data_IF_440962269481
#
_entry.id   IF_440962269481
#
_cell.length_a   1.000
_cell.length_b   1.000
_cell.length_c   1.000
_cell.angle_alpha   90.00
_cell.angle_beta   90.00
_cell.angle_gamma   90.00
#
_symmetry.space_group_name_H-M   'P 1'
#
loop_
_entity.id
_entity.type
_entity.pdbx_description
1 polymer ?
#
# COMPACT_ATOMS: atom_id res chain seq x y z
N UNK A 1 2.68 5.50 -4.83
CA UNK A 1 3.36 6.25 -3.55
C UNK A 1 4.51 4.99 -3.27
N UNK A 2 4.92 3.85 -3.53
CA UNK A 2 6.16 3.26 -3.10
C UNK A 2 7.23 3.43 -4.51
N UNK A 3 7.08 3.82 -5.85
CA UNK A 3 8.06 4.26 -6.56
C UNK A 3 8.61 5.62 -6.07
N UNK A 4 8.03 6.47 -5.56
CA UNK A 4 8.52 7.80 -5.11
C UNK A 4 9.07 7.78 -3.48
N UNK A 5 8.96 6.66 -2.60
CA UNK A 5 9.14 6.52 -1.47
C UNK A 5 10.52 5.57 -1.56
N UNK A 6 10.47 4.87 -2.87
CA UNK A 6 11.78 4.19 -2.52
C UNK A 6 13.42 4.88 -3.47
N UNK A 7 14.14 5.69 -2.92
CA UNK A 7 15.27 6.12 -2.95
C UNK A 7 16.18 5.33 -3.24
N UNK A 8 16.02 3.69 -3.24
CA UNK A 8 17.37 3.05 -3.83
C UNK A 8 17.41 2.21 -5.10
N UNK A 9 15.84 2.41 -5.56
CA UNK A 9 15.55 2.27 -6.67
C UNK A 9 15.01 3.11 -7.91
N UNK A 10 15.51 2.73 -8.93
CA UNK A 10 15.46 3.82 -10.16
C UNK A 10 14.10 3.29 -11.15
N UNK A 11 13.52 1.64 -10.74
CA UNK A 11 12.70 1.17 -11.47
C UNK A 11 11.36 1.50 -11.29
N UNK A 12 10.16 1.53 -11.82
CA UNK A 12 9.06 1.73 -11.96
C UNK A 12 8.21 0.85 -12.10
N UNK A 13 9.09 -1.00 -12.03
CA UNK A 13 8.27 -2.19 -11.32
C UNK A 13 8.17 -2.39 -10.37
N UNK A 14 6.43 -2.89 -10.52
CA UNK A 14 6.03 -3.25 -8.97
C UNK A 14 5.10 -4.60 -9.40
N UNK A 15 6.06 -5.62 -8.73
CA UNK A 15 5.43 -6.96 -9.19
C UNK A 15 3.96 -7.39 -8.25
N UNK A 16 3.28 -7.89 -8.95
CA UNK A 16 1.78 -8.27 -7.96
C UNK A 16 1.33 -10.05 -8.48
N UNK A 17 1.06 -10.87 -7.42
CA UNK A 17 1.07 -12.17 -8.18
C UNK A 17 -0.38 -12.07 -8.17
N UNK A 18 -0.67 -13.41 -8.66
CA UNK A 18 -2.09 -13.12 -10.02
C UNK A 18 -3.10 -13.92 -9.12
N UNK A 19 -2.80 -13.95 -7.59
CA UNK A 19 -3.21 -14.36 -6.97
C UNK A 19 -4.26 -12.99 -6.10
N UNK A 20 -3.50 -11.99 -6.39
CA UNK A 20 -4.07 -10.49 -6.12
C UNK A 20 -5.32 -10.21 -6.73
N UNK A 21 -6.51 -9.83 -6.03
CA UNK A 21 -8.37 -9.66 -6.27
C UNK A 21 -7.66 -9.17 -8.22
N UNK A 22 -8.36 -9.81 -9.28
CA UNK A 22 -8.14 -9.32 -10.78
C UNK A 22 -9.00 -7.75 -10.94
N UNK A 23 -10.04 -7.46 -9.88
CA UNK A 23 -9.89 -6.09 -10.29
C UNK A 23 -9.19 -4.61 -9.33
N UNK A 24 -8.52 -5.15 -8.34
CA UNK A 24 -7.62 -4.42 -7.79
C UNK A 24 -6.27 -4.35 -8.79
N UNK A 25 -5.70 -5.56 -9.35
CA UNK A 25 -4.98 -5.49 -10.47
C UNK A 25 -5.08 -4.65 -12.00
N UNK A 26 -6.20 -4.95 -12.12
CA UNK A 26 -6.68 -3.90 -13.28
C UNK A 26 -6.96 -2.44 -12.77
N UNK A 27 -7.39 -1.94 -12.11
CA UNK A 27 -7.29 -0.67 -11.60
C UNK A 27 -6.21 -0.23 -10.85
N UNK A 28 -5.08 -0.64 -10.27
CA UNK A 28 -3.89 -0.25 -10.44
C UNK A 28 -3.15 0.12 -11.65
N UNK A 29 -3.36 -1.09 -12.58
CA UNK A 29 -2.82 -0.84 -14.01
C UNK A 29 -3.20 0.02 -15.02
N UNK A 30 -4.90 0.23 -14.66
CA UNK A 30 -5.45 1.50 -15.24
C UNK A 30 -4.58 2.90 -14.52
N UNK A 31 -4.97 3.28 -13.22
CA UNK A 31 -4.46 4.33 -12.56
C UNK A 31 -2.87 4.52 -12.55
N UNK A 32 -2.05 3.59 -13.03
CA UNK A 32 -0.66 4.24 -12.42
C UNK A 32 0.49 3.88 -13.76
N UNK A 33 -0.06 3.00 -14.48
CA UNK A 33 0.42 3.20 -15.88
C UNK A 33 1.07 4.53 -16.70
N UNK A 34 -0.24 5.71 -16.50
CA UNK A 34 -0.02 6.97 -17.15
C UNK A 34 0.78 7.80 -16.80
N UNK A 35 1.43 6.85 -15.57
CA UNK A 35 2.98 7.45 -14.91
C UNK A 35 4.11 6.83 -15.00
N UNK A 36 4.15 5.81 -15.80
CA UNK A 36 4.85 4.94 -16.56
C UNK A 36 5.53 3.85 -15.30
N UNK A 37 4.54 3.78 -14.89
CA UNK A 37 4.66 2.36 -13.43
C UNK A 37 3.94 0.93 -14.21
N UNK A 38 4.76 0.50 -14.52
CA UNK A 38 4.86 -0.94 -15.27
C UNK A 38 4.21 -2.26 -13.33
N UNK A 39 3.52 -2.89 -14.00
CA UNK A 39 3.26 -3.80 -12.68
C UNK A 39 3.09 -5.12 -13.63
N UNK A 40 3.86 -6.00 -13.19
CA UNK A 40 4.29 -6.94 -13.11
C UNK A 40 3.50 -8.33 -12.77
N UNK A 41 3.11 -9.34 -13.24
CA UNK A 41 2.48 -10.64 -12.88
C UNK A 41 3.01 -11.36 -12.80
N UNK A 42 2.95 -12.04 -11.08
CA UNK A 42 3.45 -13.36 -11.09
C UNK A 42 2.92 -14.34 -10.88
N UNK A 43 2.51 -15.49 -11.81
CA UNK A 43 2.20 -16.35 -11.74
C UNK A 43 1.82 -17.33 -10.89
N UNK A 44 0.97 -17.74 -10.49
CA UNK A 44 0.84 -18.60 -9.18
C UNK A 44 -0.16 -19.84 -9.18
N UNK A 45 0.01 -20.71 -10.17
CA UNK A 45 -1.00 -21.67 -10.74
C UNK A 45 -1.34 -22.73 -9.40
N UNK A 46 0.06 -22.88 -8.10
CA UNK A 46 -0.95 -23.27 -6.51
C UNK A 46 -1.63 -22.50 -6.11
N UNK A 47 -1.84 -21.62 -6.23
CA UNK A 47 -2.98 -20.73 -5.58
C UNK A 47 -2.73 -19.92 -4.38
N UNK A 48 -0.93 -19.93 -4.57
CA UNK A 48 -0.37 -19.20 -3.22
C UNK A 48 0.86 -18.72 -4.22
N UNK A 49 1.56 -17.43 -2.97
CA UNK A 49 3.36 -17.51 -3.87
C UNK A 49 3.87 -18.05 -2.86
N UNK A 50 5.11 -18.56 -3.41
CA UNK A 50 6.50 -19.08 -2.98
C UNK A 50 7.67 -18.04 -3.55
N UNK A 51 8.80 -18.07 -2.22
CA UNK A 51 9.62 -17.46 -2.22
C UNK A 51 10.63 -18.07 -3.55
N UNK A 52 10.42 -19.72 -3.72
CA UNK A 52 11.10 -19.73 -5.27
C UNK A 52 10.22 -19.50 -5.89
N UNK A 53 9.03 -18.92 -6.20
CA UNK A 53 8.22 -18.63 -7.64
C UNK A 53 9.11 -17.15 -7.96
N UNK A 54 9.94 -16.30 -6.83
CA UNK A 54 10.48 -15.44 -7.05
C UNK A 54 11.84 -15.08 -6.76
N UNK A 55 12.69 -16.39 -7.35
CA UNK A 55 14.05 -16.75 -7.45
C UNK A 55 14.32 -15.98 -8.80
N UNK A 56 13.65 -15.84 -9.81
CA UNK A 56 13.86 -14.85 -11.31
C UNK A 56 14.00 -13.83 -11.28
N UNK A 57 13.69 -12.90 -10.11
CA UNK A 57 13.65 -11.24 -9.81
C UNK A 57 15.20 -11.20 -8.63
N UNK A 58 16.32 -12.20 -8.84
CA UNK A 58 16.64 -11.98 -7.69
C UNK A 58 18.37 -11.42 -8.60
N UNK A 59 18.16 -10.14 -7.95
CA UNK A 59 19.69 -8.91 -9.36
C UNK A 59 18.38 -8.17 -9.73
N UNK A 60 17.30 -8.36 -9.94
CA UNK A 60 16.33 -7.36 -10.64
C UNK A 60 16.08 -5.76 -9.86
N UNK A 61 16.24 -4.98 -10.46
CA UNK A 61 15.72 -3.67 -10.15
C UNK A 61 14.07 -3.40 -10.32
N UNK A 62 14.10 -3.80 -8.70
CA UNK A 62 11.99 -3.95 -8.62
C UNK A 62 11.90 -2.89 -7.45
N UNK A 63 10.64 -1.72 -7.80
CA UNK A 63 10.31 -0.78 -6.85
C UNK A 63 9.97 -1.76 -5.40
N UNK A 64 8.66 -2.39 -5.76
CA UNK A 64 8.16 -3.02 -4.64
C UNK A 64 7.09 -4.06 -5.04
N UNK A 65 6.92 -5.14 -4.14
CA UNK A 65 5.44 -6.38 -4.33
C UNK A 65 4.99 -5.96 -3.54
N UNK A 66 3.31 -6.35 -4.31
CA UNK A 66 2.16 -6.24 -3.55
C UNK A 66 1.89 -7.92 -2.92
N UNK A 67 1.35 -8.29 -1.65
CA UNK A 67 1.16 -8.81 -1.18
C UNK A 67 -0.48 -9.02 -0.75
N UNK A 68 -1.16 -9.56 -0.85
CA UNK A 68 -2.63 -9.57 -0.75
C UNK A 68 -2.88 -10.84 0.47
N UNK A 69 -3.55 -10.48 1.50
CA UNK A 69 -3.57 -11.40 2.88
C UNK A 69 -4.92 -11.25 3.58
N UNK A 70 -6.07 -12.61 3.23
CA UNK A 70 -5.80 -13.50 2.55
C UNK A 70 -5.97 -12.97 1.15
N UNK A 71 -5.27 -13.83 0.15
CA UNK A 71 -5.16 -14.07 -1.20
C UNK A 71 -6.74 -13.84 -1.65
N UNK A 72 -6.95 -13.88 -3.05
CA UNK A 72 -8.44 -13.56 -3.84
C UNK A 72 -9.01 -14.90 -3.51
N UNK A 73 -8.03 -15.83 -3.25
CA UNK A 73 -8.26 -17.55 -3.81
C UNK A 73 -9.01 -17.69 -1.93
N UNK A 74 -9.01 -16.91 -1.04
CA UNK A 74 -9.10 -17.09 0.06
C UNK A 74 -7.76 -17.78 0.82
N UNK A 75 -6.67 -18.07 0.49
CA UNK A 75 -6.01 -19.04 0.73
C UNK A 75 -4.47 -17.73 1.50
N UNK A 76 -3.71 -18.08 2.22
CA UNK A 76 -3.15 -17.32 3.13
C UNK A 76 -1.66 -17.21 2.46
N UNK A 77 -1.20 -16.53 2.96
CA UNK A 77 0.12 -16.48 2.04
C UNK A 77 1.26 -16.92 2.60
N UNK A 78 2.42 -17.03 2.67
CA UNK A 78 3.73 -17.16 3.63
C UNK A 78 4.58 -15.49 4.17
N UNK A 79 3.53 -14.67 4.64
CA UNK A 79 3.93 -13.25 4.30
C UNK A 79 5.36 -12.68 4.63
N UNK A 80 5.77 -13.64 5.98
CA UNK A 80 7.14 -13.46 6.78
C UNK A 80 8.35 -13.76 5.59
N UNK A 81 8.28 -15.24 5.17
CA UNK A 81 9.22 -15.65 4.35
C UNK A 81 8.76 -14.33 2.95
N UNK A 82 8.09 -13.83 2.41
CA UNK A 82 8.07 -13.04 1.05
C UNK A 82 8.25 -12.02 1.49
N UNK A 83 7.94 -11.40 2.29
CA UNK A 83 8.62 -10.18 3.40
C UNK A 83 9.92 -9.76 3.63
N UNK A 84 10.63 -10.72 3.78
CA UNK A 84 11.93 -11.08 4.49
C UNK A 84 12.92 -10.91 2.84
N UNK A 85 12.17 -11.73 2.16
CA UNK A 85 13.02 -12.15 0.26
C UNK A 85 12.94 -10.64 0.09
N UNK A 86 12.11 -9.86 -0.17
CA UNK A 86 11.56 -8.68 -0.75
C UNK A 86 12.70 -8.03 -0.06
N UNK A 87 12.87 -7.49 1.70
CA UNK A 87 13.55 -6.79 1.99
C UNK A 87 15.13 -6.81 1.96
N UNK A 88 15.64 -7.89 1.91
CA UNK A 88 16.70 -8.59 1.79
C UNK A 88 17.32 -8.23 -0.05
N UNK A 89 16.72 -7.73 -0.33
CA UNK A 89 16.70 -7.31 -2.17
C UNK A 89 16.57 -5.55 -2.47
N UNK A 90 16.30 -4.86 -1.17
CA UNK A 90 15.72 -3.66 -1.23
C UNK A 90 14.23 -3.31 -1.89
N UNK A 91 13.62 -4.31 -2.04
CA UNK A 91 12.10 -4.48 -2.52
C UNK A 91 11.27 -3.88 -1.63
N UNK A 92 10.34 -3.12 -1.65
CA UNK A 92 9.59 -2.58 -0.84
C UNK A 92 8.02 -3.22 -0.54
N UNK A 93 7.82 -3.56 0.07
CA UNK A 93 6.29 -4.61 0.46
C UNK A 93 5.17 -3.43 0.35
N UNK A 94 4.45 -3.86 0.13
CA UNK A 94 2.73 -3.40 -0.38
C UNK A 94 1.93 -4.19 0.42
N UNK A 95 1.35 -4.05 1.34
CA UNK A 95 0.25 -5.01 2.54
C UNK A 95 -1.20 -4.46 1.67
N UNK A 96 -1.75 -5.72 1.41
CA UNK A 96 -3.63 -4.94 0.23
C UNK A 96 -4.47 -6.31 1.31
N UNK A 97 -4.95 -5.81 2.43
CA UNK A 97 -5.22 -6.54 3.32
C UNK A 97 -6.55 -6.27 3.73
N UNK A 98 -8.00 -7.12 4.13
CA UNK A 98 -8.99 -6.88 4.53
C UNK A 98 -8.64 -6.60 6.14
N UNK A 99 -9.45 -5.37 6.33
CA UNK A 99 -9.22 -4.89 8.04
C UNK A 99 -9.69 -5.95 8.93
N UNK A 100 -11.05 -6.20 8.97
CA UNK A 100 -11.33 -7.31 9.93
C UNK A 100 -10.85 -8.54 10.39
N UNK A 101 -9.84 -9.03 8.82
CA UNK A 101 -8.96 -10.17 8.89
C UNK A 101 -8.24 -9.99 9.86
N UNK A 102 -7.55 -9.11 10.33
CA UNK A 102 -6.15 -8.53 11.67
C UNK A 102 -6.61 -8.87 12.68
N UNK A 103 -8.02 -8.97 13.32
CA UNK A 103 -8.56 -9.58 14.26
C UNK A 103 -8.09 -10.90 14.84
N UNK A 104 -7.76 -11.39 14.00
CA UNK A 104 -6.94 -13.35 13.53
C UNK A 104 -5.62 -13.10 13.14
N UNK A 105 -5.57 -12.57 12.17
CA UNK A 105 -4.48 -12.14 11.01
C UNK A 105 -3.24 -11.49 11.59
N UNK A 106 -2.01 -11.77 11.47
CA UNK A 106 -0.64 -11.18 11.80
C UNK A 106 -0.60 -9.96 11.23
N UNK A 107 -1.00 -8.47 11.74
CA UNK A 107 -0.44 -7.65 11.05
C UNK A 107 0.46 -6.99 10.19
N UNK A 108 0.25 -6.58 8.96
CA UNK A 108 1.36 -6.16 8.36
C UNK A 108 2.52 -5.81 8.56
N UNK A 109 2.59 -4.78 10.02
CA UNK A 109 3.15 -4.03 10.20
C UNK A 109 4.53 -5.06 11.31
N UNK A 110 4.21 -6.36 11.41
CA UNK A 110 4.85 -7.54 11.89
C UNK A 110 5.70 -8.38 10.76
N UNK A 111 5.02 -8.77 9.44
CA UNK A 111 5.40 -9.31 8.67
C UNK A 111 6.92 -9.48 8.67
N UNK A 112 7.58 -10.29 8.86
CA UNK A 112 8.78 -10.76 8.37
C UNK A 112 9.27 -10.04 9.49
N UNK A 113 10.66 -9.96 9.40
CA UNK A 113 11.93 -9.30 10.11
C UNK A 113 11.54 -7.45 10.86
N UNK A 114 10.69 -7.34 9.46
CA UNK A 114 10.79 -5.51 9.42
C UNK A 114 9.13 -5.15 9.48
N UNK A 115 8.35 -5.88 9.06
CA UNK A 115 7.04 -5.57 8.62
C UNK A 115 7.30 -5.07 7.19
N UNK A 116 5.62 -4.78 6.54
CA UNK A 116 5.66 -4.30 5.09
C UNK A 116 5.34 -2.72 5.32
N UNK A 117 6.13 -1.74 4.20
CA UNK A 117 6.12 -0.98 4.35
C UNK A 117 4.74 0.15 4.00
N UNK A 118 4.17 -0.19 2.99
CA UNK A 118 2.91 -0.18 2.94
C UNK A 118 1.72 -0.78 3.53
N UNK A 119 0.55 -0.79 3.89
CA UNK A 119 -0.58 -1.48 3.78
C UNK A 119 -2.08 -0.89 3.77
N UNK A 120 -2.73 -1.10 2.91
CA UNK A 120 -3.73 -0.76 2.32
C UNK A 120 -4.60 -1.71 2.30
N UNK A 121 -6.20 -1.38 1.93
CA UNK A 121 -7.20 -2.00 1.74
C UNK A 121 -8.91 -1.41 1.71
N UNK A 122 -9.69 -1.84 1.83
CA UNK A 122 -11.10 -1.61 1.70
C UNK A 122 -11.84 -1.65 3.16
N UNK A 123 -12.64 -0.25 3.48
CA UNK A 123 -12.87 -0.35 4.61
C UNK A 123 -14.82 -0.27 4.88
N UNK A 124 -14.88 -1.03 3.67
CA UNK A 124 -16.55 -1.80 3.57
C UNK A 124 -16.63 -3.03 4.12
N UNK A 125 -15.86 -3.61 5.08
CA UNK A 125 -15.76 -4.50 5.81
C UNK A 125 -16.58 -3.84 7.52
N UNK A 126 -15.89 -3.00 7.29
CA UNK A 126 -15.75 -1.91 8.99
C UNK A 126 -17.22 -1.30 9.10
N UNK A 127 -18.56 -1.77 8.15
CA UNK A 127 -19.79 -1.39 8.43
C UNK A 127 -20.10 -0.05 7.16
N UNK A 128 -19.62 0.04 6.07
CA UNK A 128 -19.54 1.29 5.37
C UNK A 128 -20.17 0.52 3.79
N UNK A 129 -21.90 0.65 3.77
CA UNK A 129 -22.29 -0.05 2.48
C UNK A 129 -21.92 0.38 1.62
N UNK A 130 -22.35 -0.91 0.54
CA UNK A 130 -22.08 -0.25 -0.94
C UNK A 130 -22.91 0.23 -1.54
N UNK A 131 -24.01 0.93 -1.30
CA UNK A 131 -24.77 1.97 -1.47
C UNK A 131 -25.24 2.50 -2.58
N UNK A 132 -25.30 0.97 -3.24
CA UNK A 132 -25.78 1.11 -5.15
C UNK A 132 -24.58 2.12 -5.95
N UNK A 133 -23.06 1.74 -5.44
CA UNK A 133 -21.98 2.93 -6.09
C UNK A 133 -21.29 3.63 -5.23
N UNK A 134 -21.53 3.33 -4.15
CA UNK A 134 -20.58 4.40 -3.17
C UNK A 134 -21.74 5.65 -2.39
N UNK A 135 -21.13 6.50 -1.62
CA UNK A 135 -19.24 6.22 -1.65
C UNK A 135 -18.28 4.93 -0.65
N UNK A 136 -17.09 4.40 -1.34
CA UNK A 136 -16.61 3.92 -0.87
C UNK A 136 -15.54 4.36 0.31
N UNK A 137 -14.86 3.71 1.16
CA UNK A 137 -14.02 3.74 1.58
C UNK A 137 -12.66 2.96 1.60
N UNK A 138 -11.61 3.00 1.98
CA UNK A 138 -10.06 2.70 1.61
C UNK A 138 -9.34 3.13 3.33
N UNK A 139 -7.94 2.79 3.20
CA UNK A 139 -7.32 2.72 4.34
C UNK A 139 -6.04 2.81 3.68
N UNK A 140 -5.24 3.62 4.22
CA UNK A 140 -3.50 3.61 3.97
C UNK A 140 -2.69 3.64 4.97
N UNK A 141 -1.95 2.91 5.22
CA UNK A 141 -1.19 3.00 6.07
C UNK A 141 0.33 3.22 5.81
N UNK A 142 1.68 3.91 6.46
CA UNK A 142 2.77 3.51 5.97
C UNK A 142 3.50 3.72 6.78
N UNK A 143 5.07 2.84 7.35
CA UNK A 143 6.33 3.66 8.06
C UNK A 143 6.24 4.89 8.20
N UNK A 144 6.68 5.54 9.28
CA UNK A 144 7.17 6.99 9.41
C UNK A 144 8.15 7.51 8.76
N UNK A 145 8.84 6.70 8.27
CA UNK A 145 10.24 7.05 7.32
C UNK A 145 9.33 7.61 5.54
N UNK A 146 8.34 7.14 5.63
CA UNK A 146 7.45 7.01 4.01
C UNK A 146 6.43 8.48 4.43
N UNK A 147 6.20 8.95 5.07
CA UNK A 147 5.22 9.37 5.60
C UNK A 147 4.89 11.21 4.51
N UNK A 148 6.42 11.58 4.19
CA UNK A 148 6.18 12.54 3.60
C UNK A 148 5.73 12.54 2.08
N UNK A 149 5.55 11.01 1.42
CA UNK A 149 4.80 10.15 0.37
C UNK A 149 3.88 10.06 0.34
N UNK A 150 3.23 9.94 1.40
CA UNK A 150 1.66 9.26 1.78
C UNK A 150 0.55 10.58 0.93
N UNK A 151 -0.09 10.27 0.25
CA UNK A 151 -1.65 10.91 -0.63
C UNK A 151 -2.24 11.70 0.67
N UNK A 152 -3.13 12.35 0.15
CA UNK A 152 -4.07 12.69 1.12
C UNK A 152 -3.81 13.98 2.28
N UNK A 153 -4.28 14.92 3.02
CA UNK A 153 -3.88 15.35 4.04
C UNK A 153 -3.59 14.76 5.28
N UNK A 154 -2.86 15.16 6.06
CA UNK A 154 -2.58 14.42 7.45
C UNK A 154 -2.80 15.76 8.50
N UNK A 155 -3.51 15.00 9.15
CA UNK A 155 -4.23 15.56 10.81
C UNK A 155 -3.16 15.33 11.98
N UNK A 156 -2.07 16.15 12.27
CA UNK A 156 -1.92 15.97 13.70
C UNK A 156 -2.17 16.93 14.75
N UNK A 157 -1.89 15.48 15.90
CA UNK A 157 -2.76 15.94 17.37
C UNK A 157 -1.52 16.92 17.93
N UNK A 158 -1.88 18.11 18.21
CA UNK A 158 -1.03 19.05 18.93
C UNK A 158 -1.88 19.73 20.33
N UNK A 159 -1.20 20.74 20.98
CA UNK A 159 -1.48 21.72 21.88
C UNK A 159 -1.72 23.09 21.72
N UNK A 160 -3.04 23.58 22.06
CA UNK A 160 -2.15 25.15 22.17
C UNK A 160 -1.56 26.39 22.99
N UNK A 161 -1.42 26.95 23.02
CA UNK A 161 -0.42 27.87 23.71
C UNK A 161 -0.89 27.66 25.24
N UNK A 162 -2.13 27.46 25.86
CA UNK A 162 -2.48 27.22 27.10
C UNK A 162 -2.38 25.36 27.16
N UNK A 163 -1.83 24.63 26.68
CA UNK A 163 -1.73 23.67 26.79
C UNK A 163 -2.91 22.94 26.61
N UNK A 164 -4.01 22.73 25.79
CA UNK A 164 -5.44 22.24 25.27
C UNK A 164 -5.14 21.26 24.48
N UNK A 165 -5.73 20.50 24.18
CA UNK A 165 -5.51 19.43 22.74
C UNK A 165 -6.44 20.09 21.69
N UNK A 166 -5.51 20.01 20.60
CA UNK A 166 -6.11 20.44 19.28
C UNK A 166 -5.53 19.33 18.01
N UNK A 167 -5.79 19.78 16.81
CA UNK A 167 -5.40 19.40 15.75
C UNK A 167 -5.40 20.61 14.66
N UNK A 168 -4.21 20.01 14.29
CA UNK A 168 -3.52 20.86 13.09
C UNK A 168 -3.17 20.13 11.78
N UNK A 169 -3.81 20.55 10.65
CA UNK A 169 -3.05 20.07 9.14
C UNK A 169 -1.28 20.07 9.42
N UNK A 170 -0.99 18.99 9.31
CA UNK A 170 0.55 18.77 8.84
C UNK A 170 0.93 18.84 7.56
N UNK A 171 2.42 18.66 7.24
CA UNK A 171 3.32 18.46 5.79
C UNK A 171 2.22 19.35 4.59
N UNK A 172 1.61 20.37 5.06
CA UNK A 172 0.75 21.16 3.92
C UNK A 172 1.73 21.46 2.68
N UNK A 173 3.02 21.77 2.73
CA UNK A 173 4.14 21.82 2.13
C UNK A 173 4.09 20.80 0.27
N UNK A 174 3.28 19.49 0.52
CA UNK A 174 3.08 18.92 -0.32
C UNK A 174 2.01 18.74 -1.07
N UNK A 175 0.67 20.19 -0.62
CA UNK A 175 -0.24 20.01 -0.82
C UNK A 175 -0.60 20.81 -2.32
N UNK A 176 -1.80 20.30 -3.03
CA UNK A 176 -1.76 20.82 -4.23
C UNK A 176 -1.70 22.52 -4.30
N UNK A 177 -2.34 23.12 -3.61
CA UNK A 177 -2.23 24.64 -3.06
C UNK A 177 -1.19 25.46 -3.05
N UNK A 178 -0.23 24.93 -2.51
CA UNK A 178 1.52 24.85 -2.42
C UNK A 178 2.50 24.66 -3.78
N UNK A 179 2.12 22.94 -4.21
CA UNK A 179 2.90 22.00 -4.76
C UNK A 179 2.54 22.31 -6.64
N UNK A 180 1.15 23.06 -6.34
CA UNK A 180 0.64 22.82 -7.91
C UNK A 180 0.87 21.53 -8.39
N UNK A 181 1.03 21.67 -9.61
CA UNK A 181 1.37 20.00 -10.50
C UNK A 181 2.48 18.97 -9.87
N UNK A 182 2.77 19.17 -9.41
CA UNK A 182 3.92 18.68 -8.27
C UNK A 182 3.59 18.02 -6.74
N UNK A 183 1.89 18.54 -6.60
CA UNK A 183 1.29 18.19 -5.46
C UNK A 183 1.57 16.47 -5.68
N UNK A 184 1.71 15.95 -4.00
CA UNK A 184 1.82 14.38 -3.89
C UNK A 184 0.29 13.72 -4.21
N UNK A 185 -0.91 14.68 -3.62
CA UNK A 185 -2.13 14.08 -3.76
C UNK A 185 -3.24 15.26 -3.91
N UNK A 186 -4.22 14.97 -4.82
CA UNK A 186 -5.36 15.77 -4.92
C UNK A 186 -6.81 14.64 -4.17
N UNK A 187 -6.60 13.70 -3.41
CA UNK A 187 -7.32 13.24 -2.81
C UNK A 187 -8.60 13.98 -1.99
N UNK A 188 -9.85 13.53 -2.45
CA UNK A 188 -10.62 14.30 -1.85
C UNK A 188 -11.73 13.12 -1.36
N UNK A 189 -12.55 13.01 -0.27
CA UNK A 189 -13.94 12.25 -0.04
C UNK A 189 -15.08 12.94 0.63
N UNK A 190 -16.08 12.07 0.49
CA UNK A 190 -16.95 12.36 0.92
C UNK A 190 -18.09 12.01 1.74
N UNK A 191 -17.09 10.99 2.48
CA UNK A 191 -18.00 9.94 3.08
C UNK A 191 -18.21 10.96 4.80
N UNK A 192 -19.77 10.89 4.77
CA UNK A 192 -20.13 11.28 6.28
C UNK A 192 -20.57 9.98 7.20
#
# INVERSE_FOLDING_TARGET
MSVRAHRKSRSQRVLVHTTVNPSYRKVAVSTASGQGVKLEEIPCPRGTLSVADLAKYDGEDVTAIVIQQPNFLGQLEDVDAITDWAHARNIMVIASVNPTSLGILKPPGEWGAKGADIACGDCQPLGVPLSSGGPYAGFLTTRMEYVRQMPGRIVGRTVDLNGKQGFALTLQAREQHIRRGKATSNICTNQG
#
